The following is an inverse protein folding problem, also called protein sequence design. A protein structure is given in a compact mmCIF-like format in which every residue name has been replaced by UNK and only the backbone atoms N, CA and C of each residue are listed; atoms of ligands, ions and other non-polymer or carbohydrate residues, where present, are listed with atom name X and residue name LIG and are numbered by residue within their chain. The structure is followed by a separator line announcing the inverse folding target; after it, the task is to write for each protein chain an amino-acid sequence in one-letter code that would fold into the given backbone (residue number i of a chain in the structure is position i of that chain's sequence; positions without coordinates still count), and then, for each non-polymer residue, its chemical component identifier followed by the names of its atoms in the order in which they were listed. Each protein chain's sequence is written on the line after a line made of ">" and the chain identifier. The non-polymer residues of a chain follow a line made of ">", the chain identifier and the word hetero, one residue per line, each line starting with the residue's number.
data_IF_639981930065
#
_entry.id   IF_639981930065
#
_cell.length_a   1.000
_cell.length_b   1.000
_cell.length_c   1.000
_cell.angle_alpha   90.00
_cell.angle_beta   90.00
_cell.angle_gamma   90.00
#
_symmetry.space_group_name_H-M   'P 1'
#
loop_
_entity.id
_entity.type
_entity.pdbx_description
1 polymer ?
#
# COMPACT_ATOMS: atom_id res chain seq x y z
N UNK A 1 34.11 -35.33 -39.77
CA UNK A 1 33.78 -33.83 -40.11
C UNK A 1 32.73 -33.37 -38.15
N UNK A 2 34.09 -32.60 -37.79
CA UNK A 2 33.82 -32.25 -36.21
C UNK A 2 32.47 -31.15 -36.54
N UNK A 3 31.66 -31.81 -35.17
CA UNK A 3 30.78 -31.14 -34.83
C UNK A 3 31.40 -30.03 -33.95
N UNK A 4 31.02 -28.79 -34.30
CA UNK A 4 31.47 -27.82 -32.93
C UNK A 4 30.33 -27.41 -32.00
N UNK A 5 30.03 -27.46 -30.98
CA UNK A 5 28.81 -27.23 -30.47
C UNK A 5 28.30 -25.30 -29.82
N UNK A 6 27.47 -25.20 -30.49
CA UNK A 6 27.16 -23.67 -30.62
C UNK A 6 27.07 -23.41 -28.74
N UNK A 7 27.29 -22.43 -28.84
CA UNK A 7 27.52 -21.59 -27.04
C UNK A 7 25.94 -21.51 -26.89
N UNK A 8 25.46 -21.90 -25.21
CA UNK A 8 24.45 -22.02 -24.92
C UNK A 8 23.98 -20.22 -24.75
N UNK A 9 23.14 -19.54 -24.58
CA UNK A 9 22.42 -18.71 -25.23
C UNK A 9 22.48 -17.75 -23.71
N UNK A 10 23.53 -16.89 -24.18
CA UNK A 10 23.97 -15.72 -22.73
C UNK A 10 22.11 -15.00 -22.78
N UNK A 11 21.93 -15.27 -21.24
CA UNK A 11 20.81 -14.70 -20.75
C UNK A 11 20.54 -12.68 -21.15
N UNK A 12 21.84 -12.78 -21.43
CA UNK A 12 22.11 -10.80 -21.76
C UNK A 12 21.78 -10.48 -23.06
N UNK A 13 21.93 -11.13 -24.22
CA UNK A 13 21.03 -11.17 -25.05
C UNK A 13 19.96 -10.55 -25.66
N UNK A 14 19.17 -10.83 -24.78
CA UNK A 14 17.99 -10.51 -25.17
C UNK A 14 17.60 -8.71 -24.57
N UNK A 15 17.75 -7.65 -25.49
CA UNK A 15 16.91 -6.30 -25.16
C UNK A 15 15.88 -6.12 -24.24
N UNK A 16 14.98 -7.31 -24.83
CA UNK A 16 13.63 -7.40 -24.32
C UNK A 16 13.63 -7.69 -22.68
N UNK A 17 14.45 -8.92 -22.33
CA UNK A 17 15.14 -9.42 -21.16
C UNK A 17 15.89 -8.56 -20.26
N UNK A 18 16.39 -8.05 -20.75
CA UNK A 18 18.01 -7.18 -19.95
C UNK A 18 16.40 -5.94 -19.34
N UNK A 19 16.22 -5.04 -20.16
CA UNK A 19 14.98 -4.21 -19.95
C UNK A 19 13.82 -4.35 -18.69
N UNK A 20 13.17 -5.81 -18.76
CA UNK A 20 12.27 -6.35 -17.95
C UNK A 20 12.85 -6.57 -16.59
N UNK A 21 14.16 -7.11 -16.83
CA UNK A 21 14.97 -7.92 -15.33
C UNK A 21 15.64 -5.71 -14.52
N UNK A 22 15.77 -5.10 -15.37
CA UNK A 22 16.50 -4.11 -14.79
C UNK A 22 15.32 -3.16 -14.37
N UNK A 23 13.92 -3.05 -15.26
CA UNK A 23 13.11 -1.88 -14.77
C UNK A 23 12.10 -2.64 -13.65
N UNK A 24 12.23 -4.30 -13.03
CA UNK A 24 11.59 -4.65 -11.88
C UNK A 24 13.14 -4.69 -11.38
N UNK A 25 13.72 -4.50 -11.04
CA UNK A 25 14.99 -4.69 -9.89
C UNK A 25 14.83 -3.33 -9.25
N UNK A 26 14.94 -2.52 -10.24
CA UNK A 26 15.37 -0.91 -9.82
C UNK A 26 14.10 -0.21 -9.50
N UNK A 27 12.93 -0.75 -10.42
CA UNK A 27 11.25 -0.61 -9.77
C UNK A 27 11.32 -0.78 -8.00
N UNK A 28 11.27 -2.11 -8.21
CA UNK A 28 11.56 -2.50 -6.42
C UNK A 28 12.00 -1.73 -5.62
N UNK A 29 13.49 -1.77 -5.76
CA UNK A 29 14.57 -0.44 -4.92
C UNK A 29 13.90 0.95 -4.71
N UNK A 30 12.84 1.19 -5.99
CA UNK A 30 12.51 2.92 -5.71
C UNK A 30 11.40 2.56 -5.00
N UNK A 31 10.47 1.78 -4.91
CA UNK A 31 9.11 1.43 -4.28
C UNK A 31 9.37 0.64 -3.01
N UNK A 32 10.40 0.10 -2.49
CA UNK A 32 10.90 -0.28 -1.56
C UNK A 32 11.76 1.31 -0.86
N UNK A 33 11.89 2.12 -1.45
CA UNK A 33 12.46 3.07 -0.87
C UNK A 33 11.22 4.29 -0.13
N UNK A 34 10.20 4.46 -1.27
CA UNK A 34 9.06 5.16 -0.87
C UNK A 34 8.02 4.34 0.06
N UNK A 35 8.34 3.13 0.43
CA UNK A 35 7.48 2.50 1.17
C UNK A 35 8.37 2.88 2.60
N UNK A 36 9.26 2.32 2.33
CA UNK A 36 10.46 2.45 4.10
C UNK A 36 10.05 3.59 4.50
N UNK A 37 10.47 4.95 3.76
CA UNK A 37 9.71 5.68 3.76
C UNK A 37 8.48 6.58 4.48
N UNK A 38 7.94 6.17 3.95
CA UNK A 38 6.34 5.66 4.86
C UNK A 38 6.52 4.95 6.04
N UNK A 39 6.85 4.09 6.13
CA UNK A 39 6.98 3.23 6.96
C UNK A 39 8.11 4.05 8.32
N UNK A 40 8.63 4.82 8.01
CA UNK A 40 9.29 5.84 9.05
C UNK A 40 7.92 7.27 9.81
N UNK A 41 6.99 7.07 9.55
CA UNK A 41 5.98 7.92 9.86
C UNK A 41 5.35 6.58 10.80
N UNK A 42 4.93 6.93 12.39
CA UNK A 42 4.15 6.16 12.99
C UNK A 42 2.53 6.04 12.05
N UNK A 43 2.42 4.77 11.95
CA UNK A 43 0.65 5.37 11.70
C UNK A 43 -0.12 5.84 12.38
N UNK A 44 -1.18 6.48 12.14
CA UNK A 44 -2.30 6.87 12.75
C UNK A 44 -2.88 6.02 13.72
N UNK A 45 -2.81 6.33 15.27
CA UNK A 45 -3.80 5.77 15.94
C UNK A 45 -4.89 6.92 16.23
N UNK A 46 -5.88 6.62 16.37
CA UNK A 46 -6.89 7.03 17.31
C UNK A 46 -6.73 6.49 18.55
N UNK A 47 -6.71 8.19 20.05
CA UNK A 47 -6.46 8.03 20.92
C UNK A 47 -8.11 7.34 21.07
N UNK A 48 -8.08 6.00 22.04
CA UNK A 48 -9.97 5.23 22.31
C UNK A 48 -9.58 5.42 23.50
N UNK A 49 -10.47 5.96 24.37
CA UNK A 49 -10.48 5.95 26.30
C UNK A 49 -11.80 5.07 25.99
N UNK A 50 -12.04 3.86 26.58
CA UNK A 50 -12.80 2.99 26.82
C UNK A 50 -14.17 3.50 27.66
N UNK A 51 -13.47 3.96 28.40
CA UNK A 51 -14.46 5.09 29.23
C UNK A 51 -16.08 6.01 28.75
N UNK A 52 -15.39 6.39 27.00
CA UNK A 52 -16.08 7.57 26.35
C UNK A 52 -15.92 6.89 25.10
N UNK A 53 -16.49 5.75 24.44
CA UNK A 53 -16.64 5.30 23.36
C UNK A 53 -17.02 6.49 22.09
N UNK A 54 -18.13 7.19 21.59
CA UNK A 54 -18.82 8.22 21.88
C UNK A 54 -18.12 9.10 21.93
N UNK A 55 -16.61 9.73 22.09
CA UNK A 55 -16.25 11.06 22.69
C UNK A 55 -15.54 11.57 21.49
N UNK A 56 -15.58 12.92 20.99
CA UNK A 56 -15.11 13.50 19.50
C UNK A 56 -13.42 12.72 19.79
N UNK A 57 -12.80 12.18 18.53
CA UNK A 57 -11.64 12.42 18.44
C UNK A 57 -11.16 12.90 17.30
N UNK A 58 -9.60 13.01 17.40
CA UNK A 58 -8.61 13.97 16.49
C UNK A 58 -9.35 13.12 15.42
N UNK A 59 -9.93 13.79 14.06
CA UNK A 59 -9.45 13.00 12.93
C UNK A 59 -7.93 13.40 12.09
N UNK A 60 -7.60 12.10 11.11
CA UNK A 60 -6.62 12.11 10.41
C UNK A 60 -6.80 13.31 9.53
N UNK A 61 -7.20 13.92 8.97
CA UNK A 61 -7.59 15.00 7.48
C UNK A 61 -8.97 15.79 8.46
N UNK A 62 -8.91 16.79 7.74
CA UNK A 62 -9.57 17.75 7.86
C UNK A 62 -10.97 17.36 7.52
N UNK A 63 -12.12 17.34 8.53
CA UNK A 63 -13.56 16.70 7.91
C UNK A 63 -13.99 17.53 6.81
N UNK A 64 -14.67 17.22 5.94
CA UNK A 64 -15.24 17.57 4.92
C UNK A 64 -16.78 18.31 5.16
N UNK A 65 -17.09 17.90 6.54
CA UNK A 65 -18.55 18.73 7.02
C UNK A 65 -18.22 19.11 8.50
N UNK A 66 -18.76 20.07 8.78
CA UNK A 66 -18.48 20.64 10.05
C UNK A 66 -19.88 20.47 11.12
N UNK A 67 -21.00 19.58 10.23
CA UNK A 67 -22.25 19.43 11.16
C UNK A 67 -22.52 18.40 10.51
N UNK A 68 -23.05 17.55 11.74
CA UNK A 68 -23.40 16.63 11.61
C UNK A 68 -24.06 15.82 12.21
N UNK A 69 -25.50 15.52 12.01
CA UNK A 69 -26.60 14.92 12.60
C UNK A 69 -26.33 12.99 13.16
N UNK A 70 -25.93 13.02 14.39
CA UNK A 70 -26.14 11.39 14.52
C UNK A 70 -27.34 11.32 15.18
N UNK A 71 -28.35 10.34 14.56
CA UNK A 71 -29.13 9.85 14.51
C UNK A 71 -29.56 8.14 15.19
N UNK A 72 -29.11 8.12 16.54
CA UNK A 72 -28.83 6.33 17.57
C UNK A 72 -30.62 6.18 17.23
N UNK A 73 -30.58 5.19 16.43
CA UNK A 73 -31.37 4.01 16.55
C UNK A 73 -31.57 3.00 17.59
N UNK A 74 -31.88 2.91 18.25
CA UNK A 74 -32.34 1.82 19.74
C UNK A 74 -33.31 1.21 18.97
N UNK A 75 -32.85 0.20 17.93
CA UNK A 75 -34.07 -0.83 17.80
C UNK A 75 -33.43 -1.34 16.29
N UNK A 76 -33.31 -2.85 16.36
CA UNK A 76 -33.17 -3.33 15.16
C UNK A 76 -32.90 -2.98 13.91
N UNK A 77 -31.70 -3.15 13.00
CA UNK A 77 -31.70 -2.92 11.57
C UNK A 77 -33.12 -3.60 11.00
N UNK A 78 -33.82 -2.85 10.30
CA UNK A 78 -34.74 -3.33 9.45
C UNK A 78 -34.48 -4.79 8.28
N UNK A 79 -34.47 -5.63 8.55
CA UNK A 79 -34.05 -6.68 7.91
C UNK A 79 -35.15 -6.78 6.85
N UNK A 80 -34.84 -6.47 5.84
CA UNK A 80 -35.52 -6.88 4.58
C UNK A 80 -34.44 -6.97 3.86
#
# INVERSE_FOLDING_TARGET
>A
MKHEPSIPARPLLGRRQFLVNSGMGLGGIALGQLLGARAAKPPFRPDILSARPYAARHAHNRPKAQQVLVIFCSGACSQI
#
